data_IF_530600374935
#
_entry.id   IF_530600374935
#
_cell.length_a   1.000
_cell.length_b   1.000
_cell.length_c   1.000
_cell.angle_alpha   90.00
_cell.angle_beta   90.00
_cell.angle_gamma   90.00
#
_symmetry.space_group_name_H-M   'P 1'
#
loop_
_entity.id
_entity.type
_entity.pdbx_description
1 polymer ?
#
# COMPACT_ATOMS: atom_id res chain seq x y z
N UNK A 1 -13.13 5.84 4.40
CA UNK A 1 -12.16 5.21 3.99
C UNK A 1 -12.98 4.06 2.76
N UNK A 2 -12.53 4.12 1.36
CA UNK A 2 -12.79 3.05 0.70
C UNK A 2 -12.26 2.12 0.38
N UNK A 3 -12.64 0.92 0.21
CA UNK A 3 -11.35 -0.61 0.36
C UNK A 3 -12.24 -0.94 -1.46
N UNK A 4 -10.97 -1.25 -2.34
CA UNK A 4 -11.84 -1.47 -3.63
C UNK A 4 -10.42 -2.87 -3.92
N UNK A 5 -11.11 -4.30 -3.74
CA UNK A 5 -10.90 -4.98 -4.08
C UNK A 5 -10.59 -5.76 -5.50
N UNK A 6 -9.59 -5.79 -6.12
CA UNK A 6 -9.22 -5.68 -7.27
C UNK A 6 -8.01 -7.23 -8.05
N UNK A 7 -8.59 -8.15 -8.30
CA UNK A 7 -7.87 -9.35 -9.21
C UNK A 7 -6.76 -9.15 -9.55
N UNK A 8 -6.19 -9.70 -10.61
CA UNK A 8 -5.11 -9.60 -11.03
C UNK A 8 -5.51 -9.33 -12.61
N UNK A 9 -4.82 -8.02 -12.92
CA UNK A 9 -5.22 -7.86 -14.53
C UNK A 9 -6.94 -7.10 -14.25
N UNK A 10 -7.21 -6.47 -13.25
CA UNK A 10 -8.32 -5.36 -12.84
C UNK A 10 -7.88 -4.24 -13.42
N UNK A 11 -6.62 -3.81 -13.84
CA UNK A 11 -6.36 -2.20 -14.43
C UNK A 11 -6.06 -1.27 -13.11
N UNK A 12 -5.70 -2.23 -11.23
CA UNK A 12 -5.64 -1.53 -10.61
C UNK A 12 -4.87 -0.05 -10.70
N UNK A 13 -3.60 0.05 -10.92
CA UNK A 13 -2.86 1.25 -11.69
C UNK A 13 -3.55 2.20 -12.31
N UNK A 14 -4.45 2.12 -12.91
CA UNK A 14 -5.23 2.97 -13.97
C UNK A 14 -6.26 3.25 -13.54
N UNK A 15 -6.90 2.58 -12.64
CA UNK A 15 -7.97 2.95 -11.47
C UNK A 15 -7.65 3.77 -10.67
N UNK A 16 -6.24 3.18 -9.89
CA UNK A 16 -6.23 4.44 -9.01
C UNK A 16 -5.28 5.74 -9.32
N UNK A 17 -4.77 5.91 -10.90
CA UNK A 17 -4.37 7.35 -11.03
C UNK A 17 -5.48 8.24 -11.25
N UNK A 18 -6.65 7.43 -11.91
CA UNK A 18 -7.72 8.34 -12.30
C UNK A 18 -8.50 8.53 -10.77
N UNK A 19 -8.58 7.85 -10.01
CA UNK A 19 -8.94 8.08 -8.54
C UNK A 19 -8.28 9.28 -8.23
N UNK A 20 -6.85 9.10 -8.14
CA UNK A 20 -5.92 10.91 -7.83
C UNK A 20 -6.37 11.51 -8.16
N UNK A 21 -6.46 11.57 -10.07
CA UNK A 21 -7.17 13.09 -10.84
C UNK A 21 -8.27 13.25 -10.25
N UNK A 22 -9.25 12.48 -9.77
CA UNK A 22 -10.67 12.70 -9.24
C UNK A 22 -10.34 13.41 -8.11
N UNK A 23 -9.93 12.83 -7.04
CA UNK A 23 -9.54 13.78 -5.83
C UNK A 23 -8.39 15.00 -6.41
N UNK A 24 -7.78 15.15 -6.80
CA UNK A 24 -7.06 16.45 -6.71
C UNK A 24 -7.93 17.57 -7.52
N UNK A 25 -9.32 17.26 -8.30
CA UNK A 25 -10.25 18.53 -8.97
C UNK A 25 -11.08 18.51 -7.80
N UNK A 26 -11.02 17.65 -6.72
CA UNK A 26 -12.47 17.81 -5.52
C UNK A 26 -11.39 18.59 -3.98
N UNK A 27 -9.94 18.08 -4.03
CA UNK A 27 -9.81 18.72 -3.02
C UNK A 27 -9.27 20.14 -2.95
N UNK A 28 -8.80 20.54 -1.83
CA UNK A 28 -8.17 21.97 -1.85
C UNK A 28 -6.83 21.55 -2.48
N UNK A 29 -6.36 22.69 -3.45
CA UNK A 29 -5.19 23.17 -4.13
C UNK A 29 -3.92 22.69 -3.04
N UNK A 30 -4.09 23.35 -1.84
CA UNK A 30 -3.14 23.49 -0.94
C UNK A 30 -3.15 22.33 0.17
N UNK A 31 -3.75 21.21 -0.18
CA UNK A 31 -3.29 19.91 0.16
C UNK A 31 -2.82 19.69 -0.83
N UNK A 32 -2.02 17.88 0.09
CA UNK A 32 -1.55 16.93 -0.70
C UNK A 32 -2.26 15.87 -0.53
N UNK A 33 -2.41 15.10 -1.58
CA UNK A 33 -2.47 13.89 -1.89
C UNK A 33 -1.93 12.54 -2.50
N UNK A 34 -1.51 11.83 -1.14
CA UNK A 34 -0.36 11.11 -1.78
C UNK A 34 -1.01 9.71 -1.79
N UNK A 35 0.00 8.98 -3.20
CA UNK A 35 -0.43 7.57 -3.47
C UNK A 35 0.89 7.12 -2.93
N UNK A 36 0.53 5.86 -2.27
CA UNK A 36 1.81 4.84 -1.76
C UNK A 36 1.48 3.56 -2.53
N UNK A 37 2.41 2.96 -2.61
CA UNK A 37 2.57 1.73 -2.86
C UNK A 37 4.10 0.61 -2.32
N UNK A 38 3.97 -0.23 -2.44
CA UNK A 38 5.08 -1.01 -1.97
C UNK A 38 6.74 -1.10 -2.51
N UNK A 39 6.29 -1.24 -3.69
CA UNK A 39 7.62 -1.14 -4.99
C UNK A 39 7.58 -0.02 -5.38
N UNK A 40 9.08 0.60 -6.00
CA UNK A 40 9.55 1.55 -6.91
C UNK A 40 8.90 0.99 -8.33
N UNK A 41 9.08 0.01 -8.58
CA UNK A 41 8.08 -0.34 -10.14
C UNK A 41 6.69 -0.28 -9.92
N UNK A 42 6.08 -0.16 -8.72
CA UNK A 42 4.67 0.31 -8.67
C UNK A 42 3.95 1.88 -8.96
N UNK A 43 5.45 2.63 -7.98
CA UNK A 43 5.02 3.86 -7.70
C UNK A 43 5.41 4.61 -9.62
N UNK A 44 6.53 3.81 -10.35
CA UNK A 44 6.99 4.51 -11.63
C UNK A 44 5.99 4.12 -12.54
N UNK A 45 5.02 3.19 -12.34
CA UNK A 45 3.96 3.03 -13.17
C UNK A 45 3.14 3.55 -12.93
N UNK A 46 2.44 4.32 -11.54
CA UNK A 46 1.62 4.99 -11.00
C UNK A 46 1.46 6.20 -11.68
N UNK A 47 2.89 6.82 -11.85
CA UNK A 47 3.37 7.82 -11.93
C UNK A 47 3.33 7.87 -13.80
N UNK A 48 3.99 7.45 -14.62
CA UNK A 48 3.56 7.06 -15.94
C UNK A 48 2.54 7.57 -16.07
N UNK A 49 1.28 7.28 -15.52
CA UNK A 49 -0.40 6.84 -15.94
C UNK A 49 -0.71 8.03 -15.18
N UNK A 50 0.28 9.34 -14.03
CA UNK A 50 -0.53 10.66 -14.10
C UNK A 50 -0.13 11.19 -15.03
N UNK A 51 1.57 10.64 -15.92
CA UNK A 51 1.89 11.75 -16.76
C UNK A 51 0.99 11.63 -18.45
N UNK A 52 0.39 10.84 -18.43
CA UNK A 52 -0.81 10.47 -19.11
C UNK A 52 -1.90 11.26 -19.64
N UNK A 53 -2.09 12.11 -18.21
CA UNK A 53 -3.17 12.96 -18.03
C UNK A 53 -2.16 14.57 -17.47
N UNK A 54 -1.62 14.73 -16.85
CA UNK A 54 -1.00 15.78 -16.54
C UNK A 54 0.60 15.83 -17.46
N UNK A 55 0.71 16.96 -18.07
CA UNK A 55 1.89 17.67 -18.95
C UNK A 55 3.02 17.50 -17.46
N UNK A 56 2.90 17.92 -16.60
CA UNK A 56 3.67 18.17 -15.48
C UNK A 56 2.99 17.57 -13.80
N UNK A 57 2.69 16.33 -13.32
CA UNK A 57 2.35 16.35 -12.07
C UNK A 57 2.47 16.50 -11.35
N UNK A 58 1.21 17.73 -10.89
CA UNK A 58 1.13 18.90 -9.54
C UNK A 58 2.06 18.26 -7.94
N UNK A 59 2.54 19.40 -7.70
CA UNK A 59 3.58 19.26 -6.76
C UNK A 59 2.65 18.59 -5.48
N UNK A 60 1.27 18.62 -5.08
CA UNK A 60 1.16 18.58 -4.48
C UNK A 60 0.24 16.87 -4.32
N UNK A 61 0.60 16.16 -5.46
CA UNK A 61 0.55 14.84 -5.76
C UNK A 61 1.28 14.14 -5.74
N UNK A 62 1.41 13.49 -4.28
CA UNK A 62 3.03 12.93 -4.34
C UNK A 62 3.41 11.43 -4.33
N UNK A 63 3.73 10.85 -5.14
CA UNK A 63 3.98 9.43 -5.39
C UNK A 63 5.08 8.87 -5.15
N UNK A 64 5.08 7.80 -3.86
CA UNK A 64 6.27 7.19 -3.14
C UNK A 64 6.12 5.94 -2.95
N UNK A 65 7.33 5.36 -2.48
CA UNK A 65 7.04 3.76 -1.57
C UNK A 65 6.43 4.07 -0.11
N UNK A 66 5.78 3.13 -0.01
CA UNK A 66 5.29 3.30 1.85
C UNK A 66 6.44 3.83 3.04
N UNK A 67 7.31 3.00 2.50
CA UNK A 67 8.60 3.53 3.89
C UNK A 67 8.88 4.78 3.35
N UNK A 68 9.10 5.19 2.23
CA UNK A 68 9.34 6.53 1.90
C UNK A 68 8.17 7.83 2.76
N UNK A 69 7.00 7.65 2.28
CA UNK A 69 6.05 8.10 3.19
C UNK A 69 5.88 8.16 4.39
N UNK A 70 5.84 6.92 4.67
CA UNK A 70 6.20 6.92 6.63
C UNK A 70 7.07 7.68 7.50
N UNK A 71 8.43 7.43 6.28
CA UNK A 71 9.62 8.29 6.61
C UNK A 71 9.79 9.65 6.46
N UNK A 72 9.30 10.47 5.89
CA UNK A 72 9.29 11.94 5.00
C UNK A 72 7.92 12.36 5.58
N UNK A 73 7.11 11.84 5.66
CA UNK A 73 5.87 12.96 5.90
C UNK A 73 5.58 12.16 7.74
N UNK A 74 5.84 11.48 8.40
CA UNK A 74 5.20 10.86 9.91
C UNK A 74 6.65 10.97 10.66
N UNK A 75 7.77 10.11 10.50
CA UNK A 75 9.02 9.88 11.27
C UNK A 75 9.72 10.92 11.16
N UNK A 76 10.35 11.55 10.18
CA UNK A 76 11.27 12.98 10.00
C UNK A 76 10.45 14.04 10.95
N UNK A 77 9.31 14.59 10.42
CA UNK A 77 8.96 15.78 11.02
C UNK A 77 8.68 15.76 12.49
N UNK A 78 8.36 14.13 12.96
CA UNK A 78 7.34 14.35 14.44
C UNK A 78 8.21 13.46 15.38
N UNK A 79 8.91 12.56 15.03
CA UNK A 79 9.76 11.53 15.55
C UNK A 79 10.16 12.16 17.11
N UNK A 80 10.73 13.30 16.87
CA UNK A 80 11.69 14.08 17.92
C UNK A 80 10.85 14.49 18.34
N UNK A 81 9.40 15.34 18.39
CA UNK A 81 9.02 16.44 19.42
C UNK A 81 8.45 14.95 20.39
N UNK A 82 7.78 13.81 20.12
CA UNK A 82 7.64 12.97 21.56
C UNK A 82 8.73 12.00 21.85
N UNK A 83 9.65 11.98 21.26
CA UNK A 83 10.86 10.88 21.68
C UNK A 83 12.46 11.29 22.01
N UNK A 84 12.22 12.87 21.48
CA UNK A 84 13.52 13.75 21.53
C UNK A 84 14.61 12.99 20.99
N UNK A 85 14.17 12.44 19.75
CA UNK A 85 15.53 11.57 18.60
C UNK A 85 15.04 12.00 17.71
N UNK A 86 16.24 12.35 16.87
CA UNK A 86 15.96 12.25 14.80
C UNK A 86 16.85 11.57 14.43
N UNK A 87 16.02 11.06 13.23
CA UNK A 87 17.07 9.87 12.63
C UNK A 87 17.09 11.00 11.22
N UNK A 88 18.21 10.58 11.04
CA UNK A 88 18.75 11.02 9.86
C UNK A 88 18.48 10.57 8.36
N UNK A 89 19.03 9.26 8.71
CA UNK A 89 19.15 8.21 7.35
C UNK A 89 18.62 6.90 7.56
N UNK A 90 18.32 6.46 6.53
CA UNK A 90 17.76 4.86 6.28
C UNK A 90 18.20 4.13 6.29
N UNK A 91 18.60 2.91 6.71
CA UNK A 91 19.72 2.00 6.35
C UNK A 91 18.45 1.05 5.94
N UNK A 92 18.87 0.32 4.30
CA UNK A 92 18.38 -0.88 3.54
C UNK A 92 19.29 -2.23 3.82
N UNK A 93 19.93 -2.38 4.48
CA UNK A 93 20.96 -3.06 5.01
C UNK A 93 20.77 -4.60 5.05
N UNK A 94 20.93 -5.71 4.39
CA UNK A 94 20.50 -7.34 5.01
C UNK A 94 20.72 -7.04 6.40
N UNK A 95 19.78 -7.69 6.83
CA UNK A 95 19.68 -8.28 8.30
C UNK A 95 20.15 -9.49 8.15
N UNK A 96 20.78 -9.99 9.20
CA UNK A 96 20.90 -11.49 9.87
C UNK A 96 19.45 -12.00 9.98
N UNK A 97 19.97 -13.64 9.88
CA UNK A 97 18.56 -14.31 9.51
C UNK A 97 18.36 -14.51 11.44
N UNK A 98 19.42 -14.81 12.09
CA UNK A 98 19.34 -14.69 13.59
C UNK A 98 18.41 -13.61 14.21
N UNK A 99 17.43 -13.81 15.11
CA UNK A 99 17.19 -12.85 15.75
C UNK A 99 18.03 -12.17 16.91
N UNK A 100 18.74 -12.64 17.17
CA UNK A 100 19.55 -12.33 18.57
C UNK A 100 20.76 -11.06 17.73
N UNK A 101 21.50 -11.87 16.49
CA UNK A 101 22.25 -10.50 15.64
C UNK A 101 21.67 -9.79 14.46
N UNK A 102 19.98 -9.86 14.46
CA UNK A 102 19.24 -8.67 13.50
C UNK A 102 18.49 -7.67 14.92
N UNK A 103 18.58 -7.64 16.00
CA UNK A 103 17.85 -6.84 17.03
C UNK A 103 19.24 -5.93 17.01
N UNK A 104 20.57 -6.96 17.67
CA UNK A 104 21.77 -6.03 18.33
C UNK A 104 21.99 -5.07 16.59
N UNK A 105 21.94 -5.94 15.59
CA UNK A 105 22.38 -4.75 14.43
C UNK A 105 21.02 -3.25 13.75
N UNK A 106 19.84 -3.85 14.57
CA UNK A 106 18.99 -2.92 14.19
C UNK A 106 19.37 -2.21 15.56
N UNK A 107 19.58 -1.73 16.35
CA UNK A 107 20.05 -1.52 17.51
C UNK A 107 21.44 -0.52 17.54
N UNK A 108 22.16 -1.46 17.04
CA UNK A 108 23.43 -0.55 16.83
C UNK A 108 23.16 1.01 15.61
N UNK A 109 22.50 0.56 14.59
CA UNK A 109 21.86 1.82 13.86
C UNK A 109 20.74 2.70 14.62
N UNK A 110 19.98 1.85 15.15
CA UNK A 110 19.50 2.97 16.28
C UNK A 110 20.29 3.93 16.89
N UNK A 111 21.52 3.31 17.74
CA UNK A 111 22.52 4.79 18.28
C UNK A 111 23.39 5.27 17.79
N UNK A 112 23.01 4.91 16.29
CA UNK A 112 23.66 5.58 15.42
C UNK A 112 22.62 6.81 14.74
N UNK A 113 21.50 7.10 15.15
CA UNK A 113 20.09 7.97 14.42
C UNK A 113 20.14 7.05 13.02
N UNK A 114 20.27 6.41 12.16
CA UNK A 114 20.02 5.43 11.22
C UNK A 114 18.87 4.81 11.63
N UNK A 115 17.84 4.75 10.75
CA UNK A 115 16.49 4.16 10.71
C UNK A 115 16.70 2.69 9.89
N UNK A 116 16.51 1.42 9.89
CA UNK A 116 16.14 0.54 9.94
C UNK A 116 14.70 0.16 8.76
N UNK A 117 14.70 -0.17 7.21
CA UNK A 117 13.71 0.40 6.79
C UNK A 117 12.48 -1.00 7.68
N UNK A 118 12.64 -2.03 8.22
CA UNK A 118 11.93 -2.91 8.48
C UNK A 118 10.85 -2.04 9.93
N UNK A 119 11.59 -1.59 10.63
CA UNK A 119 10.93 -0.66 11.56
C UNK A 119 10.62 0.84 11.56
N UNK A 120 10.42 1.12 10.26
CA UNK A 120 9.50 2.30 10.18
C UNK A 120 8.35 2.14 10.40
N UNK A 121 7.70 0.93 9.92
CA UNK A 121 6.21 0.88 10.15
C UNK A 121 5.76 1.46 11.43
N UNK A 122 6.35 0.18 12.42
CA UNK A 122 6.35 0.42 13.97
C UNK A 122 6.55 1.80 14.29
N UNK A 123 7.58 2.83 13.75
CA UNK A 123 8.43 4.15 14.67
C UNK A 123 7.02 5.10 14.30
N UNK A 124 6.60 4.86 12.62
CA UNK A 124 5.59 5.74 12.42
C UNK A 124 4.01 5.48 12.91
N UNK A 125 3.99 4.29 13.49
CA UNK A 125 2.72 3.82 14.26
C UNK A 125 2.69 4.45 15.87
N UNK A 126 4.12 3.99 16.21
CA UNK A 126 4.37 5.24 17.80
C UNK A 126 3.63 6.32 17.44
N UNK A 127 4.12 7.42 16.44
CA UNK A 127 3.31 8.93 16.42
C UNK A 127 2.48 8.64 16.53
N UNK A 128 1.68 7.84 15.36
CA UNK A 128 -0.14 8.45 15.45
C UNK A 128 -0.63 7.34 16.47
N UNK A 129 -0.51 6.82 16.89
CA UNK A 129 -1.38 5.42 17.64
C UNK A 129 -0.64 5.24 19.26
N UNK A 130 -1.74 5.56 19.83
CA UNK A 130 -1.57 5.26 21.65
C UNK A 130 -0.78 4.24 21.76
N UNK A 131 0.05 4.37 22.87
CA UNK A 131 0.94 3.22 23.63
C UNK A 131 0.38 3.19 24.73
N UNK A 132 0.26 1.84 25.50
CA UNK A 132 0.68 1.74 26.88
C UNK A 132 0.81 2.62 27.74
N UNK A 133 1.62 3.15 27.78
CA UNK A 133 2.82 3.68 28.98
C UNK A 133 3.02 5.18 28.37
N UNK A 134 2.38 5.90 27.32
CA UNK A 134 2.20 7.09 27.12
C UNK A 134 2.31 8.16 27.91
N UNK A 135 2.81 8.85 27.97
CA UNK A 135 2.59 10.14 29.32
C UNK A 135 2.03 11.20 28.49
N UNK A 136 1.45 11.72 29.70
CA UNK A 136 0.29 12.73 29.13
C UNK A 136 0.85 13.67 28.31
N UNK A 137 2.29 14.22 28.42
CA UNK A 137 3.08 15.01 27.36
C UNK A 137 2.79 13.89 26.07
N UNK A 138 3.28 13.02 25.81
CA UNK A 138 3.32 12.24 24.58
C UNK A 138 1.57 12.30 23.95
N UNK A 139 0.78 11.71 24.99
CA UNK A 139 -0.50 11.82 24.36
C UNK A 139 -1.04 13.59 23.81
N UNK A 140 -0.78 14.31 24.69
CA UNK A 140 -0.91 16.18 24.21
C UNK A 140 0.04 16.54 22.70
N UNK A 141 1.28 15.78 22.47
CA UNK A 141 2.09 16.02 21.61
C UNK A 141 1.25 15.14 20.41
N UNK A 142 1.05 13.77 20.69
CA UNK A 142 0.22 13.45 19.49
C UNK A 142 -0.90 13.60 19.30
N UNK A 143 -1.90 14.58 19.88
CA UNK A 143 -3.00 15.15 19.56
C UNK A 143 -2.62 16.35 18.18
N UNK A 144 -1.41 17.04 18.95
CA UNK A 144 -1.01 18.05 18.09
C UNK A 144 -0.48 17.65 16.53
N UNK A 145 0.07 16.90 16.60
CA UNK A 145 0.59 16.30 15.45
C UNK A 145 -0.31 15.19 14.68
N UNK A 146 -1.23 15.41 14.64
CA UNK A 146 -2.49 14.50 14.05
C UNK A 146 -3.15 15.70 13.45
N UNK A 147 -3.59 17.09 14.77
CA UNK A 147 -4.30 17.98 14.16
C UNK A 147 -3.15 18.93 12.91
N UNK A 148 -2.10 18.96 12.66
CA UNK A 148 -0.99 19.13 12.14
C UNK A 148 -1.21 18.43 10.69
N UNK A 149 -0.97 17.31 10.88
CA UNK A 149 -0.84 16.22 9.62
C UNK A 149 -2.28 16.23 8.95
N UNK A 150 -3.24 16.45 9.56
CA UNK A 150 -4.81 16.80 9.02
C UNK A 150 -5.30 17.65 8.34
N UNK A 151 -4.48 18.84 8.58
CA UNK A 151 -4.64 20.01 8.03
C UNK A 151 -4.05 19.96 6.32
N UNK A 152 -2.79 19.55 6.23
CA UNK A 152 -2.48 20.08 4.99
C UNK A 152 -2.71 18.07 4.24
N UNK A 153 -3.08 16.83 4.68
CA UNK A 153 -3.60 15.57 4.17
C UNK A 153 -4.76 15.62 3.63
N UNK A 154 -4.71 15.96 2.37
CA UNK A 154 -6.17 16.16 1.55
C UNK A 154 -6.74 14.45 1.96
N UNK A 155 -5.83 13.52 0.80
CA UNK A 155 -6.41 12.26 0.92
C UNK A 155 -4.67 11.26 1.11
N UNK A 156 -4.85 10.22 0.69
CA UNK A 156 -3.99 8.84 1.09
C UNK A 156 -4.65 7.81 -0.08
N UNK A 157 -3.98 7.41 -1.13
CA UNK A 157 -4.59 6.34 -1.54
C UNK A 157 -3.07 5.37 -1.32
N UNK A 158 -3.67 3.74 -1.36
CA UNK A 158 -2.55 2.95 -0.74
C UNK A 158 -2.58 2.15 -1.87
N UNK A 159 -1.78 1.48 -2.70
CA UNK A 159 -1.88 0.61 -3.90
C UNK A 159 -1.22 -1.05 -3.19
N UNK A 160 -1.82 -2.41 -3.78
CA UNK A 160 -1.08 -3.44 -2.97
C UNK A 160 -1.07 -3.46 -1.65
N UNK A 161 -2.59 -3.32 -0.66
CA UNK A 161 -2.41 -3.39 0.06
C UNK A 161 -2.35 -4.80 0.97
N UNK A 162 -2.88 -5.80 0.59
CA UNK A 162 -2.59 -7.15 0.68
C UNK A 162 -1.15 -7.22 1.33
N UNK A 163 -0.28 -6.38 0.72
CA UNK A 163 1.37 -6.57 1.26
C UNK A 163 1.56 -6.11 2.99
N UNK A 164 0.50 -5.13 3.54
CA UNK A 164 0.96 -4.02 4.45
C UNK A 164 0.75 -5.43 5.88
N UNK A 165 1.92 -5.01 6.62
CA UNK A 165 2.10 -5.29 8.24
C UNK A 165 0.90 -5.12 9.33
N UNK A 166 0.96 -5.45 10.02
CA UNK A 166 -0.28 -5.06 11.52
C UNK A 166 0.37 -3.69 11.87
N UNK A 167 1.27 -3.15 11.89
CA UNK A 167 1.48 -1.94 12.20
C UNK A 167 1.27 -0.81 11.30
N UNK A 168 1.09 -1.36 10.01
CA UNK A 168 0.19 -0.34 8.85
C UNK A 168 -0.90 -0.36 9.00
N UNK A 169 -1.43 -1.64 9.26
CA UNK A 169 -3.35 -1.62 9.40
C UNK A 169 -3.61 -0.82 10.58
N UNK A 170 -2.92 -1.03 11.84
CA UNK A 170 -3.65 0.18 12.71
C UNK A 170 -2.85 1.69 12.60
N UNK A 171 -1.77 2.33 11.39
CA UNK A 171 -2.02 3.47 11.19
C UNK A 171 -3.11 3.71 10.14
N UNK A 172 -3.37 2.61 9.11
CA UNK A 172 -4.44 3.38 8.63
C UNK A 172 -6.02 3.50 9.02
N UNK A 173 -5.83 2.06 10.14
CA UNK A 173 -7.15 2.42 10.94
C UNK A 173 -7.30 4.20 11.44
N UNK A 174 -6.27 4.33 12.22
CA UNK A 174 -6.01 5.62 12.41
C UNK A 174 -5.89 6.91 11.93
N UNK A 175 -5.81 6.88 10.50
CA UNK A 175 -5.83 7.77 9.94
C UNK A 175 -7.43 7.69 9.13
N UNK A 176 -8.09 6.92 9.12
CA UNK A 176 -9.33 7.13 9.15
C UNK A 176 -10.48 7.88 9.92
N UNK A 177 -9.71 7.36 11.49
CA UNK A 177 -10.46 7.93 12.65
C UNK A 177 -9.83 9.46 12.86
N UNK A 178 -8.98 9.60 12.16
CA UNK A 178 -8.49 11.57 11.80
C UNK A 178 -9.82 11.90 10.84
N UNK A 179 -10.19 11.24 10.20
CA UNK A 179 -11.42 11.97 9.04
C UNK A 179 -10.36 12.21 7.95
N UNK A 180 -9.35 11.12 7.58
CA UNK A 180 -8.51 11.32 6.60
C UNK A 180 -8.92 10.47 5.19
N UNK A 181 -9.29 11.17 3.79
CA UNK A 181 -10.04 10.23 2.81
C UNK A 181 -8.90 8.78 2.29
N UNK A 182 -9.65 7.99 3.00
CA UNK A 182 -8.56 6.65 2.29
C UNK A 182 -9.19 5.85 1.35
N UNK A 183 -8.24 6.03 0.04
CA UNK A 183 -8.16 4.94 -0.98
C UNK A 183 -7.77 3.46 -0.71
N UNK A 184 -8.04 2.51 -0.84
CA UNK A 184 -6.80 1.20 -0.50
C UNK A 184 -7.62 0.35 -1.92
N UNK A 185 -6.67 -0.02 -2.35
CA UNK A 185 -6.41 -0.90 -3.58
C UNK A 185 -5.50 -2.51 -3.02
N UNK A 186 -6.11 -3.18 -3.33
CA UNK A 186 -5.55 -4.63 -3.52
C UNK A 186 -6.55 -5.87 -3.61
N UNK A 187 -5.78 -6.86 -3.36
CA UNK A 187 -5.96 -8.32 -4.11
C UNK A 187 -6.08 -9.25 -2.57
N UNK A 188 -6.59 -9.78 -2.17
CA UNK A 188 -6.57 -10.51 -0.62
C UNK A 188 -5.61 -11.92 -1.24
N UNK A 189 -6.33 -12.44 -2.51
CA UNK A 189 -5.62 -13.92 -2.89
C UNK A 189 -4.04 -13.48 -3.45
N UNK A 190 -3.60 -12.20 -3.06
CA UNK A 190 -2.28 -12.05 -3.48
C UNK A 190 -1.56 -11.85 -2.21
N UNK A 191 -1.88 -12.19 -0.63
CA UNK A 191 -1.21 -11.83 0.23
C UNK A 191 -0.12 -13.31 0.83
N UNK A 192 0.99 -12.83 -0.07
CA UNK A 192 2.06 -14.46 0.08
C UNK A 192 2.69 -14.45 1.64
N UNK A 193 2.40 -12.96 2.63
CA UNK A 193 2.75 -12.76 3.75
C UNK A 193 2.23 -13.60 5.10
N UNK A 194 0.95 -13.91 4.61
CA UNK A 194 -0.06 -14.23 5.53
C UNK A 194 -0.85 -13.34 6.49
N UNK A 195 -0.30 -12.37 6.64
CA UNK A 195 -0.78 -11.05 7.14
C UNK A 195 -1.83 -10.93 7.56
N UNK A 196 -2.72 -11.63 6.55
CA UNK A 196 -4.57 -11.33 6.72
C UNK A 196 -4.75 -9.91 7.09
N UNK A 197 -4.04 -8.80 7.29
CA UNK A 197 -4.29 -7.43 7.73
C UNK A 197 -5.12 -6.50 6.39
N UNK A 198 -5.39 -7.15 5.28
CA UNK A 198 -6.26 -6.52 4.21
C UNK A 198 -8.26 -7.37 4.45
N UNK A 199 -8.08 -8.72 4.54
CA UNK A 199 -8.71 -9.66 5.19
C UNK A 199 -9.80 -8.72 6.40
N UNK A 200 -8.92 -8.78 7.50
CA UNK A 200 -9.37 -8.10 8.51
C UNK A 200 -9.71 -6.59 8.23
N UNK A 201 -9.26 -6.10 7.34
CA UNK A 201 -9.84 -4.39 7.41
C UNK A 201 -11.15 -4.40 6.34
N UNK A 202 -11.31 -5.30 5.27
CA UNK A 202 -12.72 -5.90 4.89
C UNK A 202 -13.50 -6.19 6.09
N UNK A 203 -13.56 -7.33 6.71
CA UNK A 203 -14.52 -7.24 7.57
C UNK A 203 -15.04 -6.59 8.76
N UNK A 204 -13.75 -5.84 8.83
CA UNK A 204 -14.10 -4.56 9.66
C UNK A 204 -14.94 -2.78 9.13
N UNK A 205 -15.07 -3.28 7.99
CA UNK A 205 -15.18 -1.83 7.07
C UNK A 205 -16.25 -2.81 6.27
N UNK A 206 -16.79 -3.39 6.22
CA UNK A 206 -17.46 -4.52 4.81
C UNK A 206 -18.52 -3.46 3.76
N UNK A 207 -19.33 -2.15 4.61
CA UNK A 207 -20.19 -1.52 3.75
C UNK A 207 -19.47 0.10 3.10
N UNK A 208 -17.40 -0.33 3.05
CA UNK A 208 -16.38 0.25 2.18
C UNK A 208 -15.85 -0.51 1.42
N UNK A 209 -16.53 -1.97 1.48
CA UNK A 209 -15.85 -2.99 0.41
C UNK A 209 -16.22 -2.83 -0.94
N UNK A 210 -15.62 -2.75 -1.90
CA UNK A 210 -16.33 -2.58 -3.83
C UNK A 210 -14.99 -3.68 -4.03
N UNK A 211 -15.95 -4.46 -4.83
CA UNK A 211 -14.99 -5.08 -5.78
C UNK A 211 -15.38 -5.51 -7.05
N UNK A 212 -13.96 -4.94 -7.73
CA UNK A 212 -13.87 -5.20 -9.13
C UNK A 212 -13.60 -6.10 -10.06
N UNK A 213 -14.67 -6.93 -10.80
CA UNK A 213 -14.66 -8.19 -11.27
C UNK A 213 -14.21 -7.82 -12.63
N UNK A 214 -13.81 -6.66 -13.26
CA UNK A 214 -14.00 -6.69 -14.82
C UNK A 214 -11.98 -6.91 -14.76
N UNK A 215 -11.39 -8.28 -15.93
CA UNK A 215 -9.96 -8.74 -15.57
C UNK A 215 -9.94 -8.01 -17.57
N UNK A 216 -8.75 -7.48 -17.43
CA UNK A 216 -8.39 -6.94 -18.82
C UNK A 216 -7.47 -7.40 -19.44
N UNK A 217 -6.64 -8.31 -18.44
CA UNK A 217 -5.40 -9.24 -18.97
C UNK A 217 -5.79 -10.62 -19.28
N UNK A 218 -6.89 -11.34 -19.07
CA UNK A 218 -6.34 -12.62 -18.99
C UNK A 218 -8.18 -12.84 -19.90
N UNK A 219 -7.67 -14.01 -20.90
CA UNK A 219 -8.90 -14.31 -21.37
C UNK A 219 -9.87 -15.16 -20.81
N UNK A 220 -11.01 -14.74 -21.00
CA UNK A 220 -12.47 -15.41 -19.86
C UNK A 220 -12.33 -17.13 -19.26
N UNK A 221 -11.68 -17.82 -20.41
CA UNK A 221 -11.44 -19.21 -20.16
C UNK A 221 -10.22 -19.18 -19.00
N UNK A 222 -9.24 -18.91 -19.11
CA UNK A 222 -8.50 -18.89 -17.76
C UNK A 222 -9.06 -18.27 -16.43
N UNK A 223 -10.15 -17.66 -16.60
CA UNK A 223 -10.51 -16.66 -15.56
C UNK A 223 -11.68 -17.98 -14.61
N UNK A 224 -12.11 -18.90 -15.44
CA UNK A 224 -12.93 -19.71 -14.96
C UNK A 224 -12.67 -20.67 -14.10
N UNK A 225 -11.11 -21.30 -14.43
CA UNK A 225 -10.41 -22.26 -13.26
C UNK A 225 -9.91 -21.13 -12.42
N UNK A 226 -9.43 -19.74 -12.56
CA UNK A 226 -9.20 -19.10 -10.90
C UNK A 226 -10.18 -19.25 -10.44
N UNK A 227 -11.51 -18.70 -11.43
CA UNK A 227 -12.96 -18.58 -10.12
C UNK A 227 -13.56 -19.22 -9.68
N UNK A 228 -13.05 -20.60 -9.38
CA UNK A 228 -13.51 -21.87 -8.82
C UNK A 228 -13.06 -22.34 -7.53
N UNK A 229 -11.61 -21.28 -6.94
CA UNK A 229 -10.81 -21.48 -6.41
C UNK A 229 -11.34 -19.90 -5.41
N UNK A 230 -12.47 -18.99 -5.50
CA UNK A 230 -12.08 -17.80 -5.00
C UNK A 230 -14.20 -17.78 -4.54
N UNK A 231 -14.37 -17.13 -3.49
CA UNK A 231 -15.70 -16.49 -3.02
C UNK A 231 -16.14 -15.92 -4.26
N UNK A 232 -17.67 -16.20 -4.23
CA UNK A 232 -18.49 -14.98 -5.21
C UNK A 232 -18.19 -13.96 -5.47
N UNK A 233 -18.06 -13.15 -4.90
CA UNK A 233 -17.68 -11.45 -5.05
C UNK A 233 -16.49 -11.14 -5.48
N UNK A 234 -15.49 -12.49 -5.55
CA UNK A 234 -14.15 -11.95 -5.89
C UNK A 234 -13.82 -12.40 -7.28
N UNK A 235 -15.15 -13.18 -8.00
CA UNK A 235 -14.94 -13.48 -9.15
C UNK A 235 -14.81 -11.88 -10.32
N UNK A 236 -13.80 -12.76 -11.44
CA UNK A 236 -13.58 -12.17 -12.28
C UNK A 236 -14.22 -12.36 -13.51
N UNK A 237 -14.42 -11.67 -14.35
CA UNK A 237 -15.40 -11.36 -15.95
C UNK A 237 -13.83 -11.07 -16.57
N UNK A 238 -13.67 -11.27 -17.87
CA UNK A 238 -13.48 -11.13 -19.17
C UNK A 238 -14.04 -10.62 -20.40
N UNK A 239 -13.82 -9.69 -21.58
CA UNK A 239 -14.43 -9.51 -22.68
C UNK A 239 -13.31 -10.41 -23.25
N UNK A 240 -12.19 -10.72 -23.15
CA UNK A 240 -11.06 -11.14 -23.91
C UNK A 240 -11.71 -13.00 -24.52
N UNK A 241 -11.59 -12.49 -25.75
CA UNK A 241 -11.63 -13.91 -26.55
C UNK A 241 -10.30 -14.30 -26.68
N UNK A 242 -10.45 -16.01 -26.27
CA UNK A 242 -9.07 -17.21 -26.29
C UNK A 242 -8.98 -17.17 -28.14
N UNK A 243 -8.37 -16.07 -28.71
CA UNK A 243 -7.68 -16.10 -30.28
C UNK A 243 -6.81 -17.23 -30.41
N UNK A 244 -7.51 -18.55 -30.76
CA UNK A 244 -6.15 -19.23 -30.47
C UNK A 244 -5.38 -18.85 -32.17
N UNK A 245 -4.50 -18.23 -32.61
CA UNK A 245 -3.63 -17.87 -33.84
C UNK A 245 -3.80 -19.43 -34.08
N UNK A 246 -4.30 -20.50 -34.90
CA UNK A 246 -3.16 -21.10 -35.62
C UNK A 246 -2.34 -20.88 -35.94
N UNK A 247 -1.27 -20.94 -35.40
CA UNK A 247 0.21 -20.89 -36.54
C UNK A 247 0.01 -22.46 -37.43
N UNK A 248 -0.23 -22.98 -38.62
CA UNK A 248 -0.21 -24.07 -38.86
C UNK A 248 1.68 -24.12 -39.10
N UNK A 249 1.95 -25.16 -38.17
CA UNK A 249 3.45 -25.67 -37.99
C UNK A 249 3.17 -26.70 -36.95
N UNK A 250 3.03 -27.75 -37.64
CA UNK A 250 3.33 -29.21 -36.22
C UNK A 250 4.48 -29.00 -35.13
N UNK A 251 4.50 -28.66 -34.71
CA UNK A 251 5.36 -28.94 -33.07
C UNK A 251 4.26 -28.78 -31.87
N UNK A 252 4.67 -30.31 -31.26
CA UNK A 252 3.81 -30.88 -30.42
C UNK A 252 4.31 -29.63 -29.40
N UNK A 253 3.41 -28.45 -28.99
CA UNK A 253 3.18 -27.58 -27.63
C UNK A 253 2.85 -28.62 -26.29
N UNK A 254 3.92 -28.67 -25.82
CA UNK A 254 3.97 -28.81 -24.51
C UNK A 254 3.28 -27.87 -23.56
N UNK A 255 2.27 -28.16 -23.09
CA UNK A 255 1.60 -27.17 -22.00
C UNK A 255 2.59 -27.14 -20.37
N UNK A 256 3.31 -26.11 -20.54
CA UNK A 256 3.67 -25.76 -19.03
C UNK A 256 2.95 -24.90 -18.71
N UNK A 257 2.76 -25.43 -17.47
CA UNK A 257 1.45 -25.12 -16.82
C UNK A 257 2.70 -24.28 -15.67
N UNK A 258 2.97 -23.11 -15.60
CA UNK A 258 3.78 -22.39 -14.81
C UNK A 258 2.97 -22.51 -13.41
N UNK A 259 3.15 -23.46 -12.62
CA UNK A 259 3.04 -24.11 -11.20
C UNK A 259 4.04 -23.40 -10.51
N UNK A 260 3.85 -21.92 -10.00
CA UNK A 260 5.32 -21.79 -9.32
C UNK A 260 4.43 -21.32 -8.03
N UNK A 261 4.06 -22.74 -7.40
CA UNK A 261 3.84 -22.65 -5.58
C UNK A 261 4.33 -23.97 -5.76
N UNK A 262 5.31 -23.53 -4.77
CA UNK A 262 6.28 -24.23 -3.74
C UNK A 262 7.65 -23.98 -2.74
N UNK A 263 7.24 -23.43 -1.90
CA UNK A 263 8.36 -23.82 -0.64
C UNK A 263 8.28 -22.34 -0.35
#
# INVERSE_FOLDING_TARGET
>A
MEINIAGAGAGKTTKMSDKIIFLRNQIDEEKKIYCVAFTNSAVDCIRKKLCEHYVQIPESIIVSTIHSFLYKEIIKPYYHLLYEKRYEKISVAKLPQDAKYRNAKIKRLDDMNVLHQTVIPEHAKWILCKKSKDTKSIKEGRMIIKNAFSKYCGAICVDEVQDIDKHMQEIIEELSRMGIPLTLMGDPKQDLKGFNCLRNLMETYEQNVRYISECYRCPQLHLQLSNHLVDENEKQKSEKDTIFRQKNRASTVRLKLCFHCRK
#
